data_IF_592943422590
#
_entry.id   IF_592943422590
#
_cell.length_a   1.000
_cell.length_b   1.000
_cell.length_c   1.000
_cell.angle_alpha   90.00
_cell.angle_beta   90.00
_cell.angle_gamma   90.00
#
_symmetry.space_group_name_H-M   'P 1'
#
loop_
_entity.id
_entity.type
_entity.pdbx_description
1 polymer ?
#
# COMPACT_ATOMS: atom_id res chain seq x y z
N UNK A 1 17.67 25.81 19.13
CA UNK A 1 17.34 24.87 19.85
C UNK A 1 18.76 24.11 19.20
N UNK A 2 19.19 23.18 19.50
CA UNK A 2 20.15 22.62 18.51
C UNK A 2 18.88 20.94 18.46
N UNK A 3 19.22 20.61 17.26
CA UNK A 3 18.46 19.66 16.67
C UNK A 3 18.90 18.25 17.39
N UNK A 4 17.85 17.73 18.28
CA UNK A 4 18.00 16.81 18.93
C UNK A 4 18.18 15.47 17.85
N UNK A 5 19.18 14.45 18.46
CA UNK A 5 19.35 13.54 17.82
C UNK A 5 18.48 12.39 17.17
N UNK A 6 17.49 11.96 18.58
CA UNK A 6 16.22 11.57 17.73
C UNK A 6 14.71 12.21 16.55
N UNK A 7 15.17 13.96 16.64
CA UNK A 7 14.52 14.56 15.33
C UNK A 7 15.49 14.18 13.91
N UNK A 8 16.53 14.24 14.23
CA UNK A 8 17.28 13.65 12.78
C UNK A 8 17.18 12.77 12.10
N UNK A 9 17.36 11.52 13.47
CA UNK A 9 16.85 9.84 13.13
C UNK A 9 15.09 10.09 12.63
N UNK A 10 13.70 10.74 12.89
CA UNK A 10 13.09 11.04 12.38
C UNK A 10 12.66 11.57 11.08
N UNK A 11 13.50 12.67 10.59
CA UNK A 11 14.01 12.92 9.45
C UNK A 11 14.14 11.98 8.09
N UNK A 12 15.64 11.37 9.11
CA UNK A 12 15.92 10.36 8.19
C UNK A 12 14.95 9.54 7.49
N UNK A 13 14.24 8.76 8.53
CA UNK A 13 12.74 7.77 8.64
C UNK A 13 11.87 8.09 7.70
N UNK A 14 11.29 9.66 7.70
CA UNK A 14 10.46 9.99 6.46
C UNK A 14 11.29 10.27 5.47
N UNK A 15 12.49 10.38 5.10
CA UNK A 15 13.37 10.81 3.73
C UNK A 15 12.93 9.30 3.36
N UNK A 16 13.46 8.34 4.15
CA UNK A 16 13.38 6.85 3.40
C UNK A 16 12.48 6.46 2.81
N UNK A 17 11.19 6.90 3.56
CA UNK A 17 9.95 6.67 2.97
C UNK A 17 9.47 7.46 1.89
N UNK A 18 9.83 9.12 1.73
CA UNK A 18 9.64 9.32 0.35
C UNK A 18 10.81 8.78 -0.66
N UNK A 19 11.40 8.61 -0.63
CA UNK A 19 12.65 7.43 -1.36
C UNK A 19 11.77 6.80 -1.78
N UNK A 20 11.78 5.38 -1.01
CA UNK A 20 10.78 4.20 -1.05
C UNK A 20 9.39 4.30 -2.43
N UNK A 21 8.71 5.75 -2.40
CA UNK A 21 7.74 5.68 -3.02
C UNK A 21 7.87 6.61 -4.23
N UNK A 22 9.01 7.36 -4.60
CA UNK A 22 9.72 7.23 -6.14
C UNK A 22 10.17 5.87 -6.58
N UNK A 23 11.04 5.46 -5.81
CA UNK A 23 11.01 4.11 -6.71
C UNK A 23 10.28 3.46 -6.60
N UNK A 24 9.31 3.12 -6.12
CA UNK A 24 7.77 2.45 -6.51
C UNK A 24 7.04 2.67 -7.70
N UNK A 25 7.47 4.27 -7.54
CA UNK A 25 6.62 4.72 -9.08
C UNK A 25 7.06 5.03 -10.37
N UNK A 26 8.08 5.34 -10.20
CA UNK A 26 9.07 5.77 -11.10
C UNK A 26 8.41 4.47 -12.34
N UNK A 27 8.64 3.31 -12.74
CA UNK A 27 8.18 2.19 -13.09
C UNK A 27 7.01 2.66 -14.40
N UNK A 28 5.88 3.12 -13.25
CA UNK A 28 4.77 3.74 -14.40
C UNK A 28 4.84 4.77 -15.01
N UNK A 29 5.42 5.89 -14.50
CA UNK A 29 5.75 7.07 -15.43
C UNK A 29 6.89 6.81 -16.33
N UNK A 30 7.74 6.00 -16.35
CA UNK A 30 8.51 5.90 -17.40
C UNK A 30 7.89 4.29 -18.55
N UNK A 31 6.80 4.34 -18.28
CA UNK A 31 6.16 2.62 -18.68
C UNK A 31 5.71 3.23 -20.32
N UNK A 32 5.56 4.33 -20.39
CA UNK A 32 5.55 4.48 -21.93
C UNK A 32 6.75 4.40 -22.97
N UNK A 33 7.63 5.32 -22.25
CA UNK A 33 9.16 5.35 -22.82
C UNK A 33 9.93 3.45 -22.83
N UNK A 34 9.89 3.14 -21.88
CA UNK A 34 9.91 1.20 -21.34
C UNK A 34 9.33 0.56 -22.55
N UNK A 35 7.80 0.67 -22.72
CA UNK A 35 7.39 -0.13 -23.70
C UNK A 35 7.98 0.28 -25.56
N UNK A 36 8.27 1.51 -25.33
CA UNK A 36 8.67 1.95 -27.04
C UNK A 36 9.87 1.33 -27.49
N UNK A 37 10.74 1.85 -26.12
CA UNK A 37 11.99 1.49 -26.89
C UNK A 37 12.15 -0.23 -26.31
N UNK A 38 12.11 -1.15 -25.58
CA UNK A 38 12.48 -2.16 -25.63
C UNK A 38 11.16 -3.33 -26.42
N UNK A 39 10.25 -2.51 -26.77
CA UNK A 39 9.38 -2.74 -27.66
C UNK A 39 8.31 -4.13 -26.73
N UNK A 40 8.43 -4.11 -25.88
CA UNK A 40 7.37 -4.78 -24.39
C UNK A 40 5.81 -4.93 -24.70
N UNK A 41 5.91 -6.31 -24.86
CA UNK A 41 4.21 -6.49 -25.07
C UNK A 41 2.86 -5.87 -24.05
N UNK A 42 2.02 -5.52 -24.10
CA UNK A 42 1.40 -5.35 -23.28
C UNK A 42 0.72 -6.64 -21.76
N UNK A 43 1.01 -7.62 -22.03
CA UNK A 43 1.59 -8.97 -21.35
C UNK A 43 2.73 -9.18 -20.72
N UNK A 44 3.83 -8.91 -21.33
CA UNK A 44 5.21 -8.38 -20.71
C UNK A 44 5.21 -7.33 -19.83
N UNK A 45 4.74 -6.25 -19.92
CA UNK A 45 4.64 -4.90 -19.10
C UNK A 45 3.93 -5.48 -18.06
N UNK A 46 2.37 -5.67 -18.07
CA UNK A 46 2.04 -6.34 -17.09
C UNK A 46 2.20 -7.15 -15.89
N UNK A 47 2.77 -8.00 -16.47
CA UNK A 47 3.49 -9.20 -16.18
C UNK A 47 5.21 -8.55 -15.05
N UNK A 48 6.01 -7.79 -15.83
CA UNK A 48 6.73 -6.55 -14.94
C UNK A 48 6.16 -6.49 -13.65
N UNK A 49 5.08 -5.49 -13.88
CA UNK A 49 4.33 -4.64 -12.89
C UNK A 49 4.34 -5.51 -11.59
N UNK A 50 3.36 -6.71 -12.28
CA UNK A 50 3.37 -8.01 -11.36
C UNK A 50 4.15 -8.22 -10.16
N UNK A 51 5.31 -8.55 -11.05
CA UNK A 51 6.42 -9.28 -10.19
C UNK A 51 6.63 -8.54 -9.05
N UNK A 52 6.88 -7.48 -8.89
CA UNK A 52 7.10 -6.16 -7.97
C UNK A 52 6.63 -6.90 -7.41
N UNK A 53 5.00 -6.92 -6.88
CA UNK A 53 4.21 -7.08 -5.76
C UNK A 53 4.18 -8.41 -5.11
N UNK A 54 4.89 -9.53 -6.30
CA UNK A 54 5.12 -11.22 -5.59
C UNK A 54 6.08 -10.76 -4.53
N UNK A 55 7.17 -10.25 -4.08
CA UNK A 55 8.17 -10.23 -3.01
C UNK A 55 7.45 -9.36 -1.91
N UNK A 56 6.99 -8.02 -2.65
CA UNK A 56 6.58 -7.46 -1.75
C UNK A 56 5.52 -8.01 -0.78
N UNK A 57 4.86 -8.17 -0.88
CA UNK A 57 3.60 -9.16 0.36
C UNK A 57 4.61 -10.05 0.70
N UNK A 58 5.16 -10.76 0.30
CA UNK A 58 6.09 -11.65 0.56
C UNK A 58 6.91 -11.39 1.84
N UNK A 59 7.85 -10.53 1.81
CA UNK A 59 8.84 -10.08 2.22
C UNK A 59 8.24 -9.01 3.56
N UNK A 60 7.21 -8.50 3.43
CA UNK A 60 6.43 -7.74 4.29
C UNK A 60 5.34 -8.64 5.44
N UNK A 61 5.48 -9.67 5.35
CA UNK A 61 5.31 -10.09 6.50
C UNK A 61 6.47 -11.07 6.98
N UNK A 62 7.35 -11.61 6.01
CA UNK A 62 8.89 -12.21 6.43
C UNK A 62 9.29 -11.13 7.45
N UNK A 63 9.65 -9.98 6.84
CA UNK A 63 10.74 -9.13 7.81
C UNK A 63 9.93 -8.24 8.77
N UNK A 64 8.18 -8.48 8.88
CA UNK A 64 7.67 -7.69 10.44
C UNK A 64 7.84 -8.75 10.87
N UNK A 65 8.13 -10.62 11.22
CA UNK A 65 8.94 -11.21 12.33
C UNK A 65 9.85 -11.31 12.17
N UNK A 66 11.10 -10.73 11.60
CA UNK A 66 12.77 -10.31 11.49
C UNK A 66 12.87 -9.28 12.10
N UNK A 67 12.30 -8.23 12.21
CA UNK A 67 12.38 -6.70 12.86
C UNK A 67 11.92 -6.93 14.38
N UNK A 68 11.91 -8.04 14.91
CA UNK A 68 12.51 -7.94 16.76
C UNK A 68 13.38 -8.96 16.71
N UNK A 69 14.36 -9.66 16.14
CA UNK A 69 15.52 -10.01 16.20
C UNK A 69 16.78 -9.54 15.58
N UNK A 70 16.61 -8.37 14.57
CA UNK A 70 18.09 -8.00 14.36
C UNK A 70 17.47 -5.85 14.28
N UNK A 71 18.31 -5.24 15.10
CA UNK A 71 18.66 -4.08 14.98
C UNK A 71 17.97 -3.35 13.52
N UNK A 72 16.68 -2.76 13.59
CA UNK A 72 16.04 -1.84 12.93
C UNK A 72 17.27 -1.06 11.56
N UNK A 73 18.55 -0.20 12.52
CA UNK A 73 19.08 -0.07 11.50
C UNK A 73 20.21 -0.39 10.31
N UNK A 74 20.21 -1.86 10.62
CA UNK A 74 20.83 -2.85 9.78
C UNK A 74 20.28 -3.33 8.34
N UNK A 75 18.73 -3.94 8.58
CA UNK A 75 17.76 -3.94 8.07
C UNK A 75 16.93 -2.44 7.26
N UNK A 76 17.34 -1.76 7.57
CA UNK A 76 17.65 -0.05 6.83
C UNK A 76 18.24 -0.17 5.28
N UNK A 77 19.51 -0.30 5.86
CA UNK A 77 20.67 -0.48 5.38
C UNK A 77 20.87 -1.33 4.44
N UNK A 78 20.01 -2.85 4.50
CA UNK A 78 20.23 -4.06 3.56
C UNK A 78 18.80 -3.37 2.65
N UNK A 79 17.62 -2.81 2.82
CA UNK A 79 16.62 -2.87 1.97
C UNK A 79 17.16 -1.44 1.17
N UNK A 80 18.11 -0.66 1.96
CA UNK A 80 18.59 0.43 0.68
C UNK A 80 19.40 -0.15 -0.26
N UNK A 81 20.39 -1.15 0.21
CA UNK A 81 20.86 -1.76 -0.99
C UNK A 81 20.45 -2.28 -2.04
N UNK A 82 19.46 -3.25 -1.49
CA UNK A 82 18.39 -3.94 -2.29
C UNK A 82 17.93 -3.09 -3.39
N UNK A 83 17.61 -1.89 -2.75
CA UNK A 83 16.55 -0.49 -3.61
C UNK A 83 17.69 0.00 -5.09
N UNK A 84 19.10 0.04 -4.20
CA UNK A 84 20.11 0.48 -5.19
C UNK A 84 19.95 0.26 -5.92
N UNK A 85 20.48 -1.73 -5.77
CA UNK A 85 21.02 -2.39 -7.02
C UNK A 85 19.51 -2.45 -7.73
N UNK A 86 18.54 -2.96 -7.38
CA UNK A 86 17.46 -2.79 -8.28
C UNK A 86 17.64 -1.84 -9.33
N UNK A 87 17.77 -0.32 -8.93
CA UNK A 87 17.59 0.63 -9.88
C UNK A 87 18.78 1.02 -10.67
N UNK A 88 20.21 0.41 -10.57
CA UNK A 88 21.31 0.42 -11.36
C UNK A 88 20.57 -0.83 -12.10
N UNK A 89 20.40 -1.37 -12.01
CA UNK A 89 20.10 -3.19 -12.99
C UNK A 89 18.98 -2.23 -13.82
N UNK A 90 18.00 -1.30 -13.64
CA UNK A 90 17.17 -1.37 -14.77
C UNK A 90 17.85 0.09 -15.18
N UNK A 91 18.97 0.99 -15.13
CA UNK A 91 19.37 1.67 -16.00
C UNK A 91 20.48 1.25 -16.58
N UNK A 92 20.93 0.55 -16.47
CA UNK A 92 21.67 -0.63 -17.43
C UNK A 92 21.12 -1.72 -18.19
N UNK A 93 19.74 -1.80 -18.14
CA UNK A 93 19.24 -3.35 -18.45
C UNK A 93 18.44 -2.89 -19.88
N UNK A 94 18.57 -3.57 -20.96
CA UNK A 94 17.59 -3.74 -22.30
C UNK A 94 16.80 -5.05 -22.63
N UNK A 95 16.92 -5.97 -21.19
CA UNK A 95 16.32 -7.21 -21.17
C UNK A 95 15.05 -7.20 -20.42
N UNK A 96 13.76 -7.78 -20.78
CA UNK A 96 12.80 -8.20 -20.36
C UNK A 96 13.08 -8.87 -19.02
N UNK A 97 14.24 -9.78 -18.93
CA UNK A 97 14.25 -10.86 -17.40
C UNK A 97 15.02 -9.65 -16.68
N UNK A 98 15.70 -9.02 -16.65
CA UNK A 98 16.27 -7.43 -15.77
C UNK A 98 15.42 -6.67 -14.83
N UNK A 99 14.40 -6.47 -16.11
CA UNK A 99 13.02 -5.57 -15.57
C UNK A 99 12.54 -6.59 -14.43
N UNK A 100 11.95 -7.49 -14.81
CA UNK A 100 11.69 -8.52 -13.88
C UNK A 100 12.34 -8.74 -12.46
N UNK A 101 13.69 -9.51 -12.92
CA UNK A 101 14.40 -9.33 -11.63
C UNK A 101 14.45 -8.20 -10.55
N UNK A 102 14.60 -7.07 -11.65
CA UNK A 102 14.91 -5.78 -10.62
C UNK A 102 13.47 -5.44 -9.91
N UNK A 103 11.96 -5.47 -10.23
CA UNK A 103 11.17 -5.64 -10.18
C UNK A 103 10.55 -6.74 -8.81
N UNK A 104 11.40 -8.17 -9.29
CA UNK A 104 11.42 -8.54 -7.64
C UNK A 104 12.34 -8.29 -6.24
N UNK A 105 13.49 -7.62 -6.91
CA UNK A 105 14.12 -7.42 -5.97
C UNK A 105 13.75 -5.97 -4.93
N UNK A 106 13.07 -4.70 -5.91
CA UNK A 106 12.73 -4.17 -5.35
C UNK A 106 11.58 -4.38 -4.10
N UNK A 107 10.65 -5.05 -5.03
CA UNK A 107 9.57 -5.49 -4.42
C UNK A 107 9.51 -6.16 -2.76
N UNK A 108 11.03 -7.07 -2.68
CA UNK A 108 11.48 -7.22 -1.84
C UNK A 108 12.17 -6.64 -0.70
N UNK A 109 12.44 -5.43 -1.05
CA UNK A 109 12.89 -4.50 -0.39
C UNK A 109 12.37 -3.30 0.30
N UNK A 110 11.38 -3.15 -0.42
CA UNK A 110 10.23 -2.44 0.19
C UNK A 110 9.00 -2.86 0.66
N UNK A 111 9.25 -4.27 0.44
CA UNK A 111 7.79 -4.72 1.34
C UNK A 111 7.76 -4.33 3.01
N UNK A 112 9.00 -4.77 3.53
CA UNK A 112 8.72 -4.25 4.70
C UNK A 112 8.74 -2.41 5.41
N UNK A 113 8.66 -2.11 4.40
CA UNK A 113 9.52 -0.68 4.50
C UNK A 113 8.92 0.25 5.76
N UNK A 114 7.37 0.51 5.77
CA UNK A 114 6.90 1.05 6.59
C UNK A 114 6.85 0.26 8.07
N UNK A 115 6.62 -0.68 7.78
CA UNK A 115 7.16 -1.62 9.47
C UNK A 115 8.29 -1.48 10.35
N UNK A 116 9.46 -1.83 9.30
CA UNK A 116 10.64 -1.26 9.82
C UNK A 116 11.02 0.26 10.48
N UNK A 117 10.26 0.91 9.55
CA UNK A 117 10.78 2.47 9.58
C UNK A 117 9.91 3.05 11.17
N UNK A 118 8.62 2.26 10.98
CA UNK A 118 7.69 2.78 12.49
C UNK A 118 8.77 2.07 13.93
N UNK A 119 8.93 0.55 13.63
CA UNK A 119 9.68 0.22 14.55
C UNK A 119 11.12 0.98 14.78
N UNK A 120 11.84 1.38 13.92
CA UNK A 120 12.74 1.75 13.96
C UNK A 120 12.35 3.77 15.59
N UNK A 121 11.36 3.96 14.43
CA UNK A 121 10.87 5.29 15.14
C UNK A 121 10.98 4.91 16.75
N UNK A 122 9.69 3.96 16.76
CA UNK A 122 9.41 4.05 18.08
C UNK A 122 10.55 3.80 19.43
N UNK A 123 11.48 2.87 18.81
CA UNK A 123 12.76 2.90 19.86
C UNK A 123 13.82 3.96 20.00
N UNK A 124 13.12 5.26 19.65
CA UNK A 124 13.27 6.72 19.61
C UNK A 124 12.56 7.41 20.73
N UNK A 125 11.44 7.38 20.56
CA UNK A 125 9.75 7.80 21.49
C UNK A 125 9.29 6.76 22.34
N UNK A 126 9.25 7.07 23.59
CA UNK A 126 8.18 6.55 24.47
C UNK A 126 6.28 6.36 24.13
N UNK A 127 6.11 5.81 24.58
CA UNK A 127 5.08 5.42 24.61
C UNK A 127 4.04 6.40 24.33
N UNK A 128 4.11 7.45 25.06
CA UNK A 128 3.26 8.41 25.04
C UNK A 128 3.50 9.82 24.08
N UNK A 129 4.89 9.49 23.04
CA UNK A 129 5.52 10.36 22.60
C UNK A 129 5.05 10.22 20.84
N UNK A 130 4.63 8.56 20.63
CA UNK A 130 4.86 7.97 19.51
C UNK A 130 3.84 8.04 18.20
N UNK A 131 2.41 8.96 18.69
CA UNK A 131 1.54 9.42 17.77
C UNK A 131 1.80 10.62 17.02
N UNK A 132 2.64 11.71 17.45
CA UNK A 132 3.08 12.22 16.32
C UNK A 132 4.11 11.51 15.49
N UNK A 133 5.57 11.25 15.94
CA UNK A 133 6.18 10.60 14.65
C UNK A 133 5.81 10.01 14.01
N UNK A 134 4.69 8.62 14.19
CA UNK A 134 4.19 7.79 13.73
C UNK A 134 3.33 8.70 11.94
N UNK A 135 2.87 9.78 12.56
CA UNK A 135 1.77 10.49 11.79
C UNK A 135 2.62 10.80 10.79
N UNK A 136 3.99 11.57 10.97
CA UNK A 136 4.76 12.36 10.47
C UNK A 136 5.36 11.41 9.50
N UNK A 137 5.86 9.69 9.96
CA UNK A 137 6.12 9.05 8.40
C UNK A 137 5.03 9.08 7.12
N UNK A 138 3.61 8.55 8.13
CA UNK A 138 2.77 8.46 7.42
C UNK A 138 2.47 9.55 6.27
N UNK A 139 2.33 10.96 6.54
CA UNK A 139 2.39 11.88 5.93
C UNK A 139 3.44 11.84 5.01
N UNK A 140 5.10 11.71 5.25
CA UNK A 140 5.64 11.48 4.36
C UNK A 140 5.43 10.48 3.07
N UNK A 141 5.13 9.13 3.18
CA UNK A 141 4.62 8.23 1.95
C UNK A 141 3.44 9.39 1.07
N UNK A 142 2.59 10.34 1.93
CA UNK A 142 1.78 10.88 1.25
C UNK A 142 2.60 11.63 0.44
N UNK A 143 3.49 12.74 0.88
CA UNK A 143 4.25 13.69 0.37
C UNK A 143 5.27 12.85 -0.82
N UNK A 144 5.75 11.42 -0.34
CA UNK A 144 6.63 10.90 -1.38
C UNK A 144 5.26 10.97 -2.82
N UNK A 145 4.26 10.78 -2.74
CA UNK A 145 3.88 10.20 -3.77
C UNK A 145 3.23 11.57 -4.59
N UNK A 146 3.00 12.69 -4.15
CA UNK A 146 2.37 14.13 -4.59
C UNK A 146 4.16 14.13 -5.19
N UNK A 147 5.43 14.29 -4.76
CA UNK A 147 6.65 14.39 -5.54
C UNK A 147 7.19 13.20 -6.33
N UNK A 148 6.47 11.86 -6.75
CA UNK A 148 6.40 11.48 -7.53
C UNK A 148 5.99 11.59 -8.82
N UNK A 149 4.54 12.49 -8.42
CA UNK A 149 4.03 12.46 -9.79
C UNK A 149 3.67 13.80 -10.55
N UNK A 150 4.90 14.42 -9.51
CA UNK A 150 5.53 15.98 -10.41
C UNK A 150 7.06 16.01 -10.71
N UNK A 151 7.79 14.97 -9.90
CA UNK A 151 9.22 15.27 -9.89
C UNK A 151 9.53 14.28 -11.27
N UNK A 152 8.70 12.75 -11.06
CA UNK A 152 9.41 12.01 -12.00
C UNK A 152 8.99 11.92 -13.49
N UNK A 153 8.18 12.29 -13.82
CA UNK A 153 7.41 13.01 -15.25
C UNK A 153 8.26 14.06 -15.78
N UNK A 154 8.82 15.06 -14.90
CA UNK A 154 9.64 16.13 -14.93
C UNK A 154 10.97 15.67 -15.30
N UNK A 155 11.54 14.87 -14.12
CA UNK A 155 12.65 13.93 -14.05
C UNK A 155 13.21 13.45 -15.95
N UNK A 156 11.77 12.20 -16.10
CA UNK A 156 12.07 11.68 -17.12
C UNK A 156 12.20 12.18 -18.57
N UNK A 157 11.38 13.58 -18.87
CA UNK A 157 11.31 14.48 -19.91
C UNK A 157 12.53 14.73 -20.03
N UNK A 158 13.38 15.11 -19.11
CA UNK A 158 14.77 15.87 -19.29
C UNK A 158 15.85 14.76 -19.37
N UNK A 159 15.58 14.02 -18.91
CA UNK A 159 17.16 13.32 -19.08
C UNK A 159 16.93 11.78 -19.29
N UNK A 160 15.50 11.49 -20.15
CA UNK A 160 14.68 10.15 -20.01
C UNK A 160 15.24 9.06 -18.95
N UNK A 161 14.24 8.07 -18.94
CA UNK A 161 14.18 7.40 -17.74
C UNK A 161 15.43 6.46 -17.35
N UNK A 162 16.11 6.07 -17.93
CA UNK A 162 17.48 5.35 -17.68
C UNK A 162 18.19 5.68 -16.78
N UNK A 163 18.86 7.79 -17.05
CA UNK A 163 19.21 8.47 -16.27
C UNK A 163 18.05 8.76 -14.78
N UNK A 164 16.67 8.70 -15.35
CA UNK A 164 15.98 8.80 -13.60
C UNK A 164 15.96 7.87 -12.64
N UNK A 165 15.81 6.69 -13.48
CA UNK A 165 16.28 5.87 -12.32
C UNK A 165 17.72 5.30 -12.09
N UNK A 166 18.88 6.00 -12.46
CA UNK A 166 20.81 5.99 -12.12
C UNK A 166 20.39 7.34 -10.79
N UNK A 167 19.64 8.18 -11.25
CA UNK A 167 19.49 9.14 -10.18
C UNK A 167 18.78 8.86 -9.26
N UNK A 168 17.76 8.27 -8.83
CA UNK A 168 17.07 7.70 -7.66
C UNK A 168 18.24 6.48 -6.95
N UNK A 169 18.72 5.99 -7.59
CA UNK A 169 19.92 5.04 -7.29
C UNK A 169 21.07 6.25 -6.69
N UNK A 170 21.28 6.97 -6.89
CA UNK A 170 22.62 8.10 -6.32
C UNK A 170 21.57 8.41 -4.76
N UNK A 171 20.45 8.96 -5.13
CA UNK A 171 19.38 9.56 -4.08
C UNK A 171 19.16 8.66 -2.76
N UNK A 172 19.29 6.95 -3.44
CA UNK A 172 19.05 6.10 -2.54
C UNK A 172 20.42 6.02 -2.00
N UNK A 173 21.58 5.78 -2.55
CA UNK A 173 23.05 5.70 -1.94
C UNK A 173 23.31 6.93 -0.91
N UNK A 174 22.89 7.95 -1.53
CA UNK A 174 23.27 9.21 -0.26
C UNK A 174 22.61 9.05 0.89
N UNK A 175 21.00 8.46 0.73
CA UNK A 175 20.46 8.47 2.00
C UNK A 175 21.22 7.21 2.82
N UNK A 176 21.57 6.49 2.11
CA UNK A 176 22.21 4.85 2.97
C UNK A 176 23.41 5.53 3.92
N UNK A 177 24.67 6.37 3.21
CA UNK A 177 25.78 6.63 3.63
C UNK A 177 25.43 7.76 4.63
N UNK A 178 24.35 8.65 4.60
CA UNK A 178 24.07 9.88 5.66
C UNK A 178 23.39 8.73 6.80
N UNK A 179 22.39 7.93 6.33
CA UNK A 179 22.27 6.72 7.54
C UNK A 179 23.33 6.16 8.13
N UNK A 180 24.51 5.58 7.54
CA UNK A 180 25.40 4.78 8.01
C UNK A 180 26.56 5.98 8.62
N UNK A 181 26.72 6.99 8.42
CA UNK A 181 27.16 8.31 9.79
C UNK A 181 26.49 8.51 10.58
N UNK A 182 24.81 8.59 10.57
CA UNK A 182 23.90 9.45 11.65
C UNK A 182 23.28 8.69 11.96
N UNK A 183 22.54 7.69 11.61
CA UNK A 183 21.57 6.85 11.84
C UNK A 183 21.92 6.11 13.27
N UNK A 184 21.57 5.77 13.99
CA UNK A 184 21.89 5.06 15.61
C UNK A 184 19.81 4.64 15.87
N UNK A 185 20.59 3.22 16.37
CA UNK A 185 19.50 2.53 17.22
C UNK A 185 18.79 3.37 18.24
N UNK A 186 17.34 3.43 18.74
CA UNK A 186 16.94 3.60 19.59
C UNK A 186 16.97 2.83 21.07
N UNK A 187 17.28 3.55 22.19
CA UNK A 187 17.17 2.50 23.18
C UNK A 187 16.16 2.76 24.11
N UNK A 188 14.73 2.66 23.61
CA UNK A 188 13.36 2.47 24.16
C UNK A 188 13.23 1.21 23.76
N UNK A 189 12.95 0.25 24.97
CA UNK A 189 12.84 -1.26 25.07
C UNK A 189 10.62 -1.35 24.94
N UNK A 190 9.97 -1.64 24.12
CA UNK A 190 8.47 -2.19 24.84
C UNK A 190 8.83 -2.67 26.09
N UNK A 191 8.28 -2.58 27.14
CA UNK A 191 7.63 -3.41 27.96
C UNK A 191 7.22 -4.33 27.12
N UNK A 192 7.67 -5.73 27.47
CA UNK A 192 6.77 -6.73 27.11
C UNK A 192 5.87 -7.08 28.17
N UNK A 193 4.77 -6.73 27.90
CA UNK A 193 3.50 -6.79 29.01
C UNK A 193 3.65 -8.26 28.32
N UNK A 194 4.09 -8.58 29.76
CA UNK A 194 3.82 -9.86 29.92
C UNK A 194 2.59 -10.62 30.44
N UNK A 195 2.07 -10.87 29.77
CA UNK A 195 0.70 -11.67 29.29
C UNK A 195 1.10 -13.43 29.88
N UNK A 196 1.79 -13.21 30.87
CA UNK A 196 2.18 -15.13 30.85
C UNK A 196 1.10 -15.88 31.64
N UNK A 197 -0.07 -16.13 31.18
CA UNK A 197 -1.41 -17.28 32.06
C UNK A 197 -2.48 -16.29 31.33
N UNK A 198 -2.37 -15.72 30.30
CA UNK A 198 -3.98 -15.28 29.48
C UNK A 198 -4.06 -17.26 27.91
N UNK A 199 -5.03 -17.49 28.60
CA UNK A 199 -5.10 -18.55 26.90
C UNK A 199 -5.42 -17.50 25.85
N UNK A 200 -4.47 -17.70 24.87
CA UNK A 200 -4.20 -16.73 23.77
C UNK A 200 -5.45 -17.65 22.13
N UNK A 201 -6.63 -17.08 21.70
CA UNK A 201 -6.90 -17.85 21.20
C UNK A 201 -5.97 -18.13 19.62
N UNK A 202 -5.94 -19.36 19.11
CA UNK A 202 -5.25 -20.14 18.27
C UNK A 202 -5.07 -19.40 17.06
N UNK A 203 -4.32 -18.75 16.30
CA UNK A 203 -4.10 -18.16 14.85
C UNK A 203 -5.49 -18.68 14.04
N UNK A 204 -5.82 -19.98 14.11
CA UNK A 204 -6.27 -20.69 13.06
C UNK A 204 -8.20 -19.86 13.36
N UNK A 205 -8.51 -19.79 15.02
CA UNK A 205 -9.76 -19.00 15.26
C UNK A 205 -9.60 -17.47 14.76
N UNK A 206 -8.43 -16.73 15.03
CA UNK A 206 -7.96 -15.36 14.85
C UNK A 206 -8.49 -14.89 13.33
N UNK A 207 -7.85 -15.97 12.16
CA UNK A 207 -7.59 -15.44 10.99
C UNK A 207 -8.65 -16.28 9.91
N UNK A 208 -9.55 -17.10 10.30
CA UNK A 208 -10.38 -17.84 9.85
C UNK A 208 -12.05 -17.52 10.38
N UNK A 209 -12.00 -16.23 11.62
CA UNK A 209 -13.49 -15.77 11.55
C UNK A 209 -14.18 -14.95 10.04
N UNK A 210 -15.29 -14.48 10.14
CA UNK A 210 -16.30 -14.41 9.25
C UNK A 210 -15.73 -12.59 9.01
N UNK A 211 -15.24 -11.91 9.90
CA UNK A 211 -15.03 -10.81 9.78
C UNK A 211 -13.65 -10.39 9.37
N UNK A 212 -12.02 -11.08 10.10
CA UNK A 212 -11.17 -10.86 9.19
C UNK A 212 -11.54 -11.50 7.89
N UNK A 213 -11.89 -12.38 7.73
CA UNK A 213 -12.00 -12.94 5.61
C UNK A 213 -12.71 -11.83 5.37
N UNK A 214 -14.02 -11.58 5.49
CA UNK A 214 -14.43 -10.81 4.89
C UNK A 214 -13.84 -9.21 4.53
N UNK A 215 -12.95 -8.88 5.65
CA UNK A 215 -12.34 -7.49 5.53
C UNK A 215 -11.35 -7.65 4.57
N UNK A 216 -10.14 -8.80 4.79
CA UNK A 216 -9.29 -9.30 3.96
C UNK A 216 -9.71 -9.76 2.12
N UNK A 217 -10.89 -9.47 2.45
CA UNK A 217 -10.98 -10.37 0.84
C UNK A 217 -11.77 -8.88 -0.41
N UNK A 218 -12.40 -7.93 1.18
CA UNK A 218 -13.21 -6.78 0.23
C UNK A 218 -11.58 -5.89 -0.29
N UNK A 219 -10.96 -6.26 0.58
CA UNK A 219 -9.31 -5.59 1.04
C UNK A 219 -8.41 -5.52 -0.36
N UNK A 220 -8.30 -6.75 -0.58
CA UNK A 220 -7.63 -7.72 -1.63
C UNK A 220 -8.33 -6.86 -3.11
N UNK A 221 -9.71 -7.05 -3.22
CA UNK A 221 -10.38 -6.17 -3.99
C UNK A 221 -10.22 -5.13 -4.23
N UNK A 222 -10.17 -4.14 -3.44
CA UNK A 222 -9.96 -2.68 -3.08
C UNK A 222 -8.47 -2.18 -3.51
N UNK A 223 -7.23 -3.46 -3.18
CA UNK A 223 -6.42 -3.05 -3.75
C UNK A 223 -5.82 -3.39 -5.09
N UNK A 224 -6.75 -3.82 -6.22
CA UNK A 224 -6.67 -4.25 -7.57
C UNK A 224 -6.09 -2.82 -8.13
N UNK A 225 -6.98 -1.48 -8.20
CA UNK A 225 -6.87 -0.74 -8.72
C UNK A 225 -5.56 0.41 -8.01
N UNK A 226 -5.38 0.46 -6.69
CA UNK A 226 -4.33 0.49 -6.02
C UNK A 226 -2.90 0.18 -6.84
N UNK A 227 -3.15 -0.84 -7.10
CA UNK A 227 -1.56 -1.56 -7.36
C UNK A 227 -1.62 -1.30 -9.29
N UNK A 228 -2.19 -0.83 -10.25
CA UNK A 228 -2.26 -0.12 -11.09
C UNK A 228 -1.84 1.40 -11.33
N UNK A 229 -1.83 2.06 -10.08
CA UNK A 229 -0.88 3.23 -10.12
C UNK A 229 0.49 3.35 -10.04
N UNK A 230 1.06 2.23 -9.11
CA UNK A 230 2.55 1.59 -10.17
C UNK A 230 2.76 0.75 -11.39
N UNK A 231 1.89 1.01 -12.27
CA UNK A 231 2.28 0.40 -13.14
C UNK A 231 1.15 0.98 -14.38
N UNK A 232 0.07 0.77 -14.35
CA UNK A 232 -0.63 0.81 -15.69
C UNK A 232 -1.15 2.31 -15.75
N UNK A 233 -1.60 2.73 -14.27
CA UNK A 233 -2.42 4.42 -14.91
C UNK A 233 -1.59 5.40 -15.27
N UNK A 234 0.34 5.70 -15.34
CA UNK A 234 0.36 6.53 -16.14
C UNK A 234 0.41 6.76 -17.51
N UNK A 235 0.98 5.39 -17.62
CA UNK A 235 0.75 4.46 -19.04
C UNK A 235 -0.69 5.16 -19.76
N UNK A 236 -1.71 4.30 -19.23
CA UNK A 236 -3.02 4.87 -19.75
C UNK A 236 -3.27 6.00 -20.13
N UNK A 237 -2.97 7.00 -19.11
CA UNK A 237 -2.97 8.34 -19.00
C UNK A 237 -1.99 8.83 -20.52
N UNK A 238 -1.15 8.51 -20.50
CA UNK A 238 -0.19 9.26 -21.68
C UNK A 238 -0.45 8.42 -22.96
N UNK A 239 -0.68 7.04 -23.26
CA UNK A 239 -0.96 6.36 -24.35
C UNK A 239 -2.20 6.02 -24.94
N UNK A 240 -3.16 5.72 -23.86
CA UNK A 240 -4.73 5.81 -23.67
C UNK A 240 -5.43 6.99 -24.19
N UNK A 241 -5.24 8.15 -23.23
CA UNK A 241 -5.56 8.92 -23.37
C UNK A 241 -4.44 10.37 -24.21
N UNK A 242 -3.75 9.94 -24.64
CA UNK A 242 -2.39 10.95 -25.67
C UNK A 242 -2.02 12.16 -24.40
N UNK A 243 -2.22 12.06 -23.33
CA UNK A 243 -1.25 13.17 -22.70
C UNK A 243 -0.17 13.04 -22.40
N UNK A 244 0.36 14.14 -22.33
CA UNK A 244 1.70 14.52 -22.58
C UNK A 244 2.02 13.61 -20.49
N UNK A 245 3.57 13.39 -20.50
CA UNK A 245 3.59 13.02 -19.28
C UNK A 245 3.69 13.98 -18.10
N UNK A 246 3.65 15.21 -17.85
CA UNK A 246 3.64 16.06 -17.08
C UNK A 246 1.91 16.51 -16.51
N UNK A 247 1.10 16.10 -17.81
CA UNK A 247 -0.29 16.05 -17.60
C UNK A 247 -0.79 14.91 -17.20
N UNK A 248 -0.26 14.17 -17.48
CA UNK A 248 -0.15 12.96 -16.63
C UNK A 248 0.06 12.44 -15.24
N UNK A 249 1.40 13.36 -14.97
CA UNK A 249 1.74 13.40 -13.47
C UNK A 249 0.66 14.60 -12.62
N UNK A 250 0.09 15.37 -13.35
CA UNK A 250 -1.16 15.97 -12.90
C UNK A 250 -2.43 15.50 -12.45
N UNK A 251 -2.63 15.00 -13.23
CA UNK A 251 -3.84 13.99 -13.01
C UNK A 251 -3.98 12.90 -11.83
N UNK A 252 -2.35 12.34 -11.65
CA UNK A 252 -2.32 11.67 -10.52
C UNK A 252 -1.86 12.41 -9.39
N UNK A 253 -1.31 13.67 -9.49
CA UNK A 253 -0.94 13.91 -8.28
C UNK A 253 -2.89 14.72 -8.01
N UNK A 254 -3.71 15.11 -8.78
CA UNK A 254 -4.69 15.51 -8.20
C UNK A 254 -5.96 14.51 -7.76
N UNK A 255 -5.64 13.74 -8.11
CA UNK A 255 -6.17 12.63 -7.69
C UNK A 255 -5.74 11.91 -6.38
N UNK A 256 -4.52 12.06 -5.91
CA UNK A 256 -3.96 11.53 -4.66
C UNK A 256 -4.24 12.67 -3.83
N UNK A 257 -3.97 14.34 -4.20
CA UNK A 257 -4.44 15.37 -2.91
C UNK A 257 -6.06 14.99 -2.91
N UNK A 258 -6.58 13.96 -3.76
CA UNK A 258 -8.10 14.23 -3.50
C UNK A 258 -8.22 13.02 -2.77
N UNK A 259 -7.91 11.91 -2.77
CA UNK A 259 -7.99 10.79 -2.09
C UNK A 259 -7.20 11.06 -0.40
N UNK A 260 -6.16 12.13 -0.38
CA UNK A 260 -6.12 12.59 1.18
C UNK A 260 -7.07 13.32 2.18
N UNK A 261 -7.60 14.30 1.01
CA UNK A 261 -8.96 14.95 1.54
C UNK A 261 -9.97 14.17 1.98
N UNK A 262 -10.21 13.09 1.05
CA UNK A 262 -11.62 12.16 1.08
C UNK A 262 -11.10 11.17 2.35
N UNK A 263 -9.96 10.83 3.03
CA UNK A 263 -9.60 10.13 3.80
C UNK A 263 -9.98 10.72 5.02
N UNK A 264 -9.04 11.86 4.81
CA UNK A 264 -9.94 12.73 6.29
C UNK A 264 -10.91 12.97 6.71
N UNK A 265 -11.86 13.84 5.76
CA UNK A 265 -13.19 13.88 5.89
C UNK A 265 -13.81 12.55 6.18
N UNK A 266 -13.55 11.69 5.79
CA UNK A 266 -14.59 9.94 6.09
C UNK A 266 -14.31 9.87 7.17
N UNK A 267 -13.01 9.83 7.80
CA UNK A 267 -12.46 9.71 8.95
C UNK A 267 -12.92 10.14 10.23
N UNK A 268 -12.87 11.47 10.11
CA UNK A 268 -13.15 12.75 10.72
C UNK A 268 -15.13 12.17 11.13
N UNK A 269 -15.49 12.21 9.71
CA UNK A 269 -17.12 12.07 10.16
C UNK A 269 -17.20 10.72 10.65
N UNK A 270 -16.78 9.49 10.29
CA UNK A 270 -16.85 7.98 11.32
C UNK A 270 -16.79 8.25 12.43
N UNK A 271 -15.45 9.29 13.15
CA UNK A 271 -15.27 9.10 14.71
C UNK A 271 -15.84 10.49 15.31
N UNK A 272 -16.47 11.16 14.61
CA UNK A 272 -17.85 12.32 15.51
C UNK A 272 -18.83 11.30 14.92
N UNK A 273 -19.33 10.43 14.35
CA UNK A 273 -19.98 9.81 14.33
C UNK A 273 -20.52 8.24 15.46
N UNK A 274 -18.88 7.89 15.60
CA UNK A 274 -18.46 7.20 17.28
C UNK A 274 -18.63 8.01 18.23
N UNK A 275 -18.65 8.79 18.67
CA UNK A 275 -18.55 9.92 19.82
C UNK A 275 -20.31 10.32 20.31
N UNK A 276 -20.75 10.20 18.92
CA UNK A 276 -22.32 11.03 18.98
C UNK A 276 -23.12 9.52 19.73
N UNK A 277 -22.67 8.08 19.40
CA UNK A 277 -23.10 7.23 20.21
C UNK A 277 -23.42 6.00 18.93
N UNK A 278 -23.22 6.74 17.69
CA UNK A 278 -23.76 5.85 16.40
C UNK A 278 -22.64 4.23 16.56
N UNK A 279 -23.16 2.97 16.52
CA UNK A 279 -22.79 1.87 16.45
C UNK A 279 -21.13 2.39 15.88
N UNK A 280 -20.08 1.05 15.88
CA UNK A 280 -19.47 0.63 15.36
C UNK A 280 -18.76 0.22 13.82
N UNK A 281 -20.48 -0.95 13.82
CA UNK A 281 -20.65 -1.44 12.61
C UNK A 281 -21.20 -0.08 11.19
N UNK A 282 -22.16 1.10 11.66
CA UNK A 282 -22.50 1.86 11.16
C UNK A 282 -21.61 2.91 10.47
N UNK A 283 -20.67 3.26 11.19
CA UNK A 283 -19.24 4.29 11.44
C UNK A 283 -18.21 3.41 11.09
N UNK A 284 -18.14 2.73 10.86
CA UNK A 284 -16.64 1.82 10.52
C UNK A 284 -16.32 0.69 9.38
N UNK A 285 -18.31 -0.05 9.13
CA UNK A 285 -17.77 -0.80 8.00
C UNK A 285 -19.28 -0.01 6.95
N UNK A 286 -20.14 0.17 7.44
CA UNK A 286 -21.09 0.66 6.48
C UNK A 286 -20.83 1.42 5.56
N UNK A 287 -20.38 2.46 6.27
CA UNK A 287 -19.45 3.60 5.66
C UNK A 287 -18.56 3.53 4.60
N UNK A 288 -17.35 2.60 4.60
CA UNK A 288 -15.98 2.76 3.58
C UNK A 288 -16.97 1.45 2.82
N UNK A 289 -17.80 0.83 3.27
CA UNK A 289 -18.40 -0.36 2.08
C UNK A 289 -19.61 0.62 1.19
N UNK A 290 -20.14 1.48 1.52
CA UNK A 290 -20.96 2.50 0.80
C UNK A 290 -19.76 3.16 -0.58
N UNK A 291 -18.60 3.39 0.28
CA UNK A 291 -17.65 4.32 -0.81
C UNK A 291 -17.10 3.16 -1.66
N UNK A 292 -16.96 2.04 -1.53
CA UNK A 292 -16.60 0.60 -2.22
C UNK A 292 -17.69 0.85 -3.52
N UNK A 293 -18.93 0.70 -3.12
CA UNK A 293 -20.22 0.33 -3.90
C UNK A 293 -19.94 1.35 -4.99
N UNK A 294 -19.95 2.71 -4.35
CA UNK A 294 -19.78 3.83 -5.55
C UNK A 294 -18.67 3.93 -6.13
N UNK A 295 -17.66 3.29 -5.56
CA UNK A 295 -16.38 3.01 -6.33
C UNK A 295 -16.18 1.81 -7.22
N UNK A 296 -17.32 0.97 -7.14
CA UNK A 296 -17.14 -0.05 -8.34
C UNK A 296 -18.00 0.51 -9.15
N UNK A 297 -19.07 1.20 -9.21
CA UNK A 297 -19.46 1.31 -9.91
C UNK A 297 -19.26 2.68 -10.85
N UNK A 298 -18.68 3.46 -10.77
CA UNK A 298 -17.84 4.02 -11.30
C UNK A 298 -16.67 3.10 -12.17
N UNK A 299 -15.90 2.71 -11.69
CA UNK A 299 -15.14 1.62 -12.27
C UNK A 299 -15.79 1.00 -13.31
N UNK A 300 -17.23 0.80 -13.31
CA UNK A 300 -17.99 -0.53 -14.03
C UNK A 300 -18.61 0.27 -15.06
N UNK A 301 -19.21 1.51 -14.88
CA UNK A 301 -19.53 2.60 -15.70
C UNK A 301 -18.08 3.42 -16.68
N UNK A 302 -16.97 3.05 -16.60
CA UNK A 302 -15.80 3.63 -16.94
C UNK A 302 -15.78 3.42 -18.60
N UNK A 303 -16.09 2.19 -19.38
CA UNK A 303 -16.48 1.24 -20.73
C UNK A 303 -17.55 2.28 -21.35
N UNK A 304 -18.41 3.11 -20.30
CA UNK A 304 -19.21 3.91 -21.27
C UNK A 304 -18.93 5.00 -21.30
N UNK A 305 -17.77 5.46 -21.29
CA UNK A 305 -17.23 7.01 -20.78
C UNK A 305 -16.75 6.67 -22.31
N UNK A 306 -16.02 5.97 -22.71
CA UNK A 306 -14.84 5.58 -23.79
C UNK A 306 -15.05 6.72 -25.04
N UNK A 307 -13.55 7.51 -25.29
CA UNK A 307 -13.72 8.58 -26.04
C UNK A 307 -14.72 9.80 -25.20
N UNK A 308 -14.74 9.56 -24.72
CA UNK A 308 -15.06 11.08 -23.65
C UNK A 308 -14.01 11.24 -22.25
N UNK A 309 -12.77 11.45 -23.03
CA UNK A 309 -11.53 12.03 -21.89
C UNK A 309 -12.28 12.60 -20.52
N UNK A 310 -13.16 13.67 -20.35
CA UNK A 310 -13.59 14.42 -19.14
C UNK A 310 -14.15 13.40 -18.72
N UNK A 311 -15.17 12.62 -19.31
CA UNK A 311 -16.05 11.88 -18.29
C UNK A 311 -15.42 10.31 -17.82
N UNK A 312 -14.24 9.60 -18.55
CA UNK A 312 -13.67 8.57 -18.56
C UNK A 312 -12.76 8.82 -16.58
N UNK A 313 -11.94 10.14 -17.35
CA UNK A 313 -11.07 10.67 -16.03
C UNK A 313 -12.45 10.90 -14.16
N UNK A 314 -12.99 11.63 -15.12
CA UNK A 314 -13.93 11.93 -13.91
C UNK A 314 -14.17 10.20 -13.21
N UNK A 315 -14.83 9.67 -13.75
CA UNK A 315 -15.16 7.97 -13.45
C UNK A 315 -14.05 7.42 -12.61
N UNK A 316 -13.07 7.18 -13.38
CA UNK A 316 -11.35 6.92 -12.46
C UNK A 316 -11.17 7.32 -11.75
N UNK A 317 -11.00 8.50 -11.08
CA UNK A 317 -11.18 9.75 -10.12
C UNK A 317 -11.85 9.27 -8.91
N UNK A 318 -12.93 9.12 -9.30
CA UNK A 318 -14.51 8.35 -8.03
C UNK A 318 -14.22 7.50 -7.58
N UNK A 319 -13.86 6.83 -8.91
CA UNK A 319 -13.37 5.29 -7.94
C UNK A 319 -12.09 5.20 -7.42
N UNK A 320 -11.11 5.91 -7.75
CA UNK A 320 -9.86 5.87 -7.05
C UNK A 320 -10.21 6.61 -5.48
N UNK A 321 -10.55 7.71 -5.68
CA UNK A 321 -10.38 8.33 -4.61
C UNK A 321 -11.53 7.51 -3.35
N UNK A 322 -12.32 7.30 -3.78
CA UNK A 322 -13.79 6.50 -2.68
C UNK A 322 -12.62 4.99 -2.49
N UNK A 323 -12.52 4.33 -3.23
CA UNK A 323 -11.80 3.23 -2.82
C UNK A 323 -10.51 2.93 -1.96
N UNK A 324 -10.16 3.82 -1.61
CA UNK A 324 -9.04 4.53 -1.18
C UNK A 324 -9.04 4.47 0.39
N UNK A 325 -10.50 4.72 0.76
CA UNK A 325 -10.73 4.87 2.25
C UNK A 325 -11.43 3.78 2.86
N UNK A 326 -11.20 2.46 1.69
CA UNK A 326 -11.19 1.17 3.06
C UNK A 326 -9.92 0.72 3.65
N UNK A 327 -9.03 0.51 2.98
CA UNK A 327 -7.69 0.58 3.88
C UNK A 327 -7.52 1.24 5.23
N UNK A 328 -7.68 2.21 5.77
CA UNK A 328 -7.81 3.03 6.71
C UNK A 328 -8.90 2.29 7.71
N UNK A 329 -10.08 2.19 6.85
CA UNK A 329 -11.12 1.17 7.99
C UNK A 329 -10.88 -0.23 8.43
N UNK A 330 -9.99 -0.74 6.98
CA UNK A 330 -10.58 -1.96 7.19
C UNK A 330 -9.03 -2.71 8.08
N UNK A 331 -8.01 -1.54 8.51
CA UNK A 331 -6.80 -1.68 9.21
C UNK A 331 -7.76 -2.14 10.56
N UNK A 332 -8.50 -0.67 10.93
CA UNK A 332 -8.94 -0.41 11.98
C UNK A 332 -9.64 -1.35 12.36
N UNK A 333 -10.33 -1.86 11.67
CA UNK A 333 -11.60 -3.36 12.20
C UNK A 333 -10.56 -4.38 12.49
N UNK A 334 -9.78 -4.96 11.69
CA UNK A 334 -8.34 -5.77 12.20
C UNK A 334 -8.12 -5.54 13.65
N UNK A 335 -7.79 -4.12 14.22
CA UNK A 335 -7.21 -3.71 15.36
C UNK A 335 -8.29 -4.18 16.25
N UNK A 336 -9.65 -3.51 16.07
CA UNK A 336 -10.56 -3.92 17.03
C UNK A 336 -10.98 -5.08 17.25
N UNK A 337 -10.77 -6.42 16.41
CA UNK A 337 -11.00 -8.08 16.58
C UNK A 337 -9.73 -7.86 17.52
N UNK A 338 -8.56 -7.97 17.01
CA UNK A 338 -7.39 -8.71 17.53
C UNK A 338 -7.17 -8.67 18.95
N UNK A 339 -6.69 -9.44 19.74
CA UNK A 339 -5.98 -9.40 20.99
C UNK A 339 -4.63 -8.32 20.95
N UNK A 340 -4.75 -7.72 22.31
CA UNK A 340 -3.80 -6.63 22.14
C UNK A 340 -2.22 -7.31 21.41
N UNK A 341 -1.71 -8.87 22.38
CA UNK A 341 -0.58 -9.37 21.55
C UNK A 341 -0.43 -9.97 20.28
N UNK A 342 -1.55 -10.06 19.86
CA UNK A 342 -1.15 -10.72 18.55
C UNK A 342 -2.05 -9.74 17.68
N UNK A 343 -2.17 -8.61 17.45
CA UNK A 343 -2.32 -7.04 16.87
C UNK A 343 -1.83 -7.26 15.43
N UNK A 344 -0.19 -7.08 15.77
CA UNK A 344 0.49 -7.04 15.11
C UNK A 344 0.43 -7.91 13.70
N UNK A 345 0.61 -9.46 14.33
CA UNK A 345 0.93 -10.24 13.20
C UNK A 345 -0.28 -9.74 12.49
N UNK A 346 -1.44 -10.22 13.09
CA UNK A 346 -2.75 -9.86 12.42
C UNK A 346 -3.09 -9.12 11.34
N UNK A 347 -2.62 -7.45 11.69
CA UNK A 347 -2.64 -6.59 10.87
C UNK A 347 -1.22 -6.99 9.49
N UNK A 348 -0.19 -7.53 10.03
CA UNK A 348 0.58 -8.07 8.64
C UNK A 348 0.51 -8.96 7.54
N UNK A 349 -0.35 -10.01 8.37
CA UNK A 349 -0.80 -10.99 7.65
C UNK A 349 -2.41 -10.51 6.51
N UNK A 350 -3.09 -9.69 7.15
CA UNK A 350 -4.04 -8.71 6.31
C UNK A 350 -3.51 -8.07 5.50
N UNK A 351 -2.66 -7.40 5.96
CA UNK A 351 -2.07 -6.32 4.82
C UNK A 351 -1.06 -6.99 3.71
N UNK A 352 -0.76 -8.34 4.24
CA UNK A 352 0.19 -9.14 3.44
C UNK A 352 -1.16 -9.71 2.22
N UNK A 353 -2.12 -10.08 3.08
CA UNK A 353 -3.39 -10.70 2.22
C UNK A 353 -3.40 -9.66 1.12
N UNK A 354 -3.96 -8.26 1.13
CA UNK A 354 -4.46 -7.23 0.85
C UNK A 354 -3.51 -6.94 -0.54
N UNK A 355 -2.77 -6.70 -0.23
CA UNK A 355 -1.47 -6.58 -1.35
C UNK A 355 -1.04 -7.05 -2.36
N UNK A 356 -1.37 -8.75 -1.94
CA UNK A 356 -0.91 -9.59 -2.57
C UNK A 356 -2.10 -9.93 -4.35
N UNK A 357 -3.02 -8.55 -3.87
CA UNK A 357 -3.87 -8.23 -5.23
C UNK A 357 -3.11 -7.56 -6.31
N UNK A 358 -2.04 -7.12 -5.40
CA UNK A 358 -1.02 -6.45 -6.98
C UNK A 358 -0.22 -6.88 -7.83
N UNK A 359 0.07 -8.58 -7.40
CA UNK A 359 0.34 -9.83 -8.03
C UNK A 359 -0.69 -10.04 -9.90
N UNK A 360 -2.12 -9.87 -9.29
CA UNK A 360 -2.99 -9.72 -10.09
C UNK A 360 -3.00 -9.07 -11.35
N UNK A 361 -3.37 -7.62 -10.72
CA UNK A 361 -3.77 -6.32 -11.35
C UNK A 361 -3.01 -6.20 -12.19
N UNK A 362 -1.52 -5.54 -12.24
CA UNK A 362 -0.90 -5.44 -13.21
C UNK A 362 -0.93 -6.51 -14.81
N UNK A 363 -1.25 -7.74 -14.18
CA UNK A 363 -1.15 -8.79 -15.44
C UNK A 363 -2.40 -8.64 -15.96
N UNK A 364 -3.49 -9.00 -15.03
CA UNK A 364 -5.06 -9.09 -15.88
C UNK A 364 -5.23 -7.38 -16.87
N UNK A 365 -4.78 -6.64 -16.39
CA UNK A 365 -4.90 -5.20 -17.62
C UNK A 365 -4.16 -5.72 -18.98
N UNK A 366 -2.31 -6.03 -18.41
CA UNK A 366 -2.06 -6.47 -19.98
C UNK A 366 -2.54 -7.45 -20.85
N UNK A 367 -3.10 -8.51 -20.34
CA UNK A 367 -3.66 -9.60 -20.93
C UNK A 367 -4.91 -8.72 -21.37
N UNK A 368 -5.80 -8.21 -21.18
CA UNK A 368 -6.92 -7.21 -21.74
C UNK A 368 -6.47 -6.80 -22.73
N UNK A 369 -5.74 -5.67 -22.90
CA UNK A 369 -4.96 -4.99 -23.50
C UNK A 369 -4.19 -5.66 -24.60
N UNK A 370 -3.84 -7.25 -24.73
CA UNK A 370 -3.07 -7.78 -25.44
C UNK A 370 -4.51 -8.12 -26.49
N UNK A 371 -5.20 -8.91 -26.01
CA UNK A 371 -6.67 -9.37 -26.57
C UNK A 371 -7.28 -8.57 -26.95
N UNK A 372 -7.22 -7.16 -26.85
CA UNK A 372 -7.99 -6.15 -27.38
C UNK A 372 -6.85 -5.59 -28.74
N UNK A 373 -6.19 -6.05 -29.26
CA UNK A 373 -5.14 -5.74 -30.26
C UNK A 373 -4.06 -4.90 -30.05
N UNK A 374 -3.65 -4.61 -28.72
CA UNK A 374 -3.06 -3.54 -28.30
C UNK A 374 -3.31 -2.29 -27.53
N UNK A 375 -4.84 -2.06 -28.03
CA UNK A 375 -5.76 -0.64 -27.47
C UNK A 375 -5.38 -0.68 -26.04
N UNK A 376 -4.29 0.11 -25.34
CA UNK A 376 -4.15 0.03 -24.53
C UNK A 376 -5.30 0.99 -23.24
N UNK A 377 -6.00 2.17 -24.23
CA UNK A 377 -7.17 2.38 -23.45
C UNK A 377 -8.21 1.69 -23.41
N UNK A 378 -8.75 0.79 -24.41
CA UNK A 378 -10.12 -0.11 -24.01
C UNK A 378 -10.03 -1.50 -23.23
N UNK A 379 -8.24 -1.75 -23.44
CA UNK A 379 -7.96 -2.97 -22.24
C UNK A 379 -8.02 -2.27 -21.14
N UNK A 380 -7.61 -0.99 -20.56
CA UNK A 380 -7.64 -0.18 -19.21
C UNK A 380 -9.09 -0.92 -18.84
N UNK A 381 -9.94 0.39 -19.44
CA UNK A 381 -11.13 0.27 -18.95
C UNK A 381 -11.95 -0.84 -19.07
N UNK A 382 -11.56 -2.14 -19.99
CA UNK A 382 -12.24 -2.93 -19.46
C UNK A 382 -12.10 -3.82 -18.56
N UNK A 383 -10.30 -3.82 -17.91
CA UNK A 383 -9.99 -4.06 -16.93
C UNK A 383 -10.64 -3.79 -15.48
N UNK A 384 -10.60 -1.88 -15.78
CA UNK A 384 -11.44 -1.78 -14.38
C UNK A 384 -12.79 -1.63 -14.12
N UNK A 385 -13.61 -2.23 -15.69
CA UNK A 385 -14.70 -2.36 -15.28
C UNK A 385 -15.01 -3.83 -14.91
N UNK A 386 -14.39 -4.76 -15.42
CA UNK A 386 -14.56 -6.68 -14.56
C UNK A 386 -13.49 -6.18 -12.84
N UNK A 387 -12.73 -5.48 -12.70
CA UNK A 387 -12.53 -4.97 -11.32
C UNK A 387 -13.47 -4.01 -11.08
N UNK A 388 -14.55 -3.13 -11.00
CA UNK A 388 -15.26 -2.33 -10.45
C UNK A 388 -16.55 -3.70 -10.15
N UNK A 389 -16.73 -4.38 -11.46
CA UNK A 389 -18.04 -5.49 -10.68
C UNK A 389 -17.25 -6.29 -10.19
N UNK A 390 -16.23 -6.95 -9.57
CA UNK A 390 -15.56 -7.51 -8.38
C UNK A 390 -15.81 -6.72 -7.18
N UNK A 391 -15.61 -5.67 -7.17
CA UNK A 391 -15.73 -4.84 -5.97
C UNK A 391 -16.90 -4.91 -5.71
N UNK A 392 -17.88 -4.64 -6.26
CA UNK A 392 -19.41 -4.58 -6.23
C UNK A 392 -20.13 -5.67 -5.78
N UNK A 393 -19.54 -6.82 -6.29
CA UNK A 393 -19.93 -8.36 -5.97
C UNK A 393 -19.06 -8.88 -4.34
N UNK A 394 -17.97 -8.27 -4.24
CA UNK A 394 -17.10 -8.73 -2.82
C UNK A 394 -18.05 -7.64 -1.52
N UNK A 395 -18.19 -6.80 -2.19
CA UNK A 395 -18.30 -5.49 -0.91
C UNK A 395 -20.11 -6.22 -0.66
N UNK A 396 -20.92 -6.35 -1.39
CA UNK A 396 -22.13 -6.64 -0.68
C UNK A 396 -22.02 -8.20 0.12
N UNK A 397 -21.29 -9.03 -0.57
CA UNK A 397 -20.58 -9.94 0.95
C UNK A 397 -20.11 -9.81 1.93
N UNK A 398 -19.03 -8.38 1.37
CA UNK A 398 -18.44 -7.71 2.67
C UNK A 398 -19.53 -7.31 4.11
N UNK A 399 -20.75 -6.86 3.17
CA UNK A 399 -21.93 -6.43 4.52
C UNK A 399 -22.46 -7.45 5.01
N UNK A 400 -22.34 -8.50 4.91
CA UNK A 400 -22.73 -9.61 5.38
C UNK A 400 -21.76 -10.47 5.88
N UNK A 401 -20.56 -10.33 5.77
CA UNK A 401 -19.70 -11.32 6.54
C UNK A 401 -18.73 -10.32 7.74
N UNK A 402 -18.94 -8.94 7.65
CA UNK A 402 -18.25 -8.19 7.87
C UNK A 402 -19.20 -7.80 9.51
N UNK A 403 -18.72 -8.12 10.66
CA UNK A 403 -19.83 -7.83 12.01
C UNK A 403 -18.70 -8.18 12.85
N UNK A 404 -17.91 -6.65 13.20
CA UNK A 404 -16.61 -6.80 14.09
C UNK A 404 -16.86 -6.46 15.60
N UNK A 405 -18.06 -5.91 15.88
CA UNK A 405 -18.66 -5.96 17.56
C UNK A 405 -19.28 -7.89 17.83
N UNK A 406 -19.60 -8.53 17.12
CA UNK A 406 -20.17 -9.60 17.59
C UNK A 406 -18.85 -10.72 17.13
N UNK A 407 -17.63 -10.83 16.59
CA UNK A 407 -16.25 -11.34 16.35
C UNK A 407 -16.05 -11.22 17.46
N UNK A 408 -15.59 -9.67 17.98
CA UNK A 408 -15.26 -9.53 19.19
C UNK A 408 -15.69 -10.35 20.44
N UNK A 409 -16.88 -10.04 20.41
CA UNK A 409 -17.46 -10.55 21.68
C UNK A 409 -17.54 -12.43 21.30
N UNK A 410 -17.53 -13.41 20.36
CA UNK A 410 -16.88 -14.48 20.20
C UNK A 410 -15.76 -14.70 20.62
N UNK A 411 -14.52 -14.06 20.07
CA UNK A 411 -13.38 -14.38 21.20
C UNK A 411 -12.94 -14.45 21.99
N UNK A 412 -13.64 -13.34 22.63
CA UNK A 412 -13.76 -12.75 24.50
C UNK A 412 -14.36 -14.22 24.85
N UNK A 413 -15.26 -14.29 24.56
CA UNK A 413 -16.29 -15.61 25.51
C UNK A 413 -15.34 -17.26 25.43
N UNK A 414 -14.71 -17.38 24.44
CA UNK A 414 -13.76 -18.28 23.75
C UNK A 414 -12.93 -18.39 24.63
N UNK A 415 -11.98 -16.98 25.66
CA UNK A 415 -11.40 -17.20 26.56
C UNK A 415 -11.94 -17.32 27.64
N UNK A 416 -12.96 -17.12 28.61
CA UNK A 416 -13.40 -17.32 29.54
C UNK A 416 -13.87 -18.82 29.36
N UNK A 417 -14.33 -19.59 28.77
CA UNK A 417 -14.28 -21.25 28.11
C UNK A 417 -13.35 -21.75 28.73
N UNK A 418 -12.22 -20.95 28.26
CA UNK A 418 -10.74 -21.66 28.41
C UNK A 418 -9.75 -21.71 29.76
N UNK A 419 -10.64 -21.13 30.75
CA UNK A 419 -10.35 -20.70 31.82
C UNK A 419 -11.00 -21.87 33.05
N UNK A 420 -9.57 -22.91 33.18
CA UNK A 420 -10.21 -23.77 34.20
C UNK A 420 -10.39 -23.15 35.68
N UNK A 421 -12.13 -23.95 36.08
CA UNK A 421 -12.53 -23.83 37.58
C UNK A 421 -11.69 -24.10 38.60
N UNK A 422 -10.56 -23.00 38.71
CA UNK A 422 -9.86 -23.17 39.84
C UNK A 422 -10.76 -22.41 41.16
N UNK A 423 -11.84 -22.94 41.35
CA UNK A 423 -12.02 -22.50 42.40
C UNK A 423 -12.49 -23.74 43.50
N UNK A 424 -11.60 -23.60 44.70
CA UNK A 424 -12.14 -24.36 46.21
C UNK A 424 -12.20 -26.28 45.86
N UNK A 425 -10.96 -26.30 46.47
CA UNK A 425 -10.84 -27.22 48.09
C UNK A 425 -9.93 -26.74 49.32
#
# INVERSE_FOLDING_TARGET
MPFSRRNLVLVMLMAVMIISVLDKSIFAFAGAQIIDELKLTPAEFGFIGSAFFFLYSISGVAVGFLANRFPSRWILVGMSVVWMVSQLLVSVSSSFAALVLSRLMLGAGTGPGTAVTQHACFKWFGPTERVMPASLIQVSIMLGAVLAAICLPFLIAQVGWRMAYLALALIGLLWMLLWLAFGREGTQVDEVIDNAGQPLPGYRRLLLNRTFLGITLIGFMGFLPNALVYSWVPVYLQKGLNMTAMQSGYVVMGVTLAVILCNLGVSAFSQRALKRGISPQRAMVVLPLACCLIAGLAFLLITQAHGHTLATLALYAIGAVLINVLPTFANTIVAFIAPSVRRGSMLSIHIGGVTSAGMLAPWLVGQLVAVRGGDIAHGFESALALIGAAIIVFTLIAFWLVRPEHTREQLQAGESSLQPVLHTS
#
